data_IF_801311026482
#
_entry.id   IF_801311026482
#
_cell.length_a   1.000
_cell.length_b   1.000
_cell.length_c   1.000
_cell.angle_alpha   90.00
_cell.angle_beta   90.00
_cell.angle_gamma   90.00
#
_symmetry.space_group_name_H-M   'P 1'
#
loop_
_entity.id
_entity.type
_entity.pdbx_description
1 polymer ?
#
# COMPACT_ATOMS: atom_id res chain seq x y z
N UNK A 1 9.29 23.96 16.23
CA UNK A 1 9.35 23.51 14.96
C UNK A 1 8.88 21.93 14.83
N UNK A 2 7.71 21.67 14.71
CA UNK A 2 7.22 20.76 14.69
C UNK A 2 7.55 19.16 13.31
N UNK A 3 8.15 18.58 14.52
CA UNK A 3 8.74 17.35 13.06
C UNK A 3 7.49 16.71 12.33
N UNK A 4 7.29 16.80 11.26
CA UNK A 4 6.31 16.52 10.18
C UNK A 4 6.33 15.08 10.55
N UNK A 5 4.94 14.17 11.07
CA UNK A 5 4.74 12.69 11.34
C UNK A 5 5.11 12.20 9.78
N UNK A 6 6.03 11.14 9.44
CA UNK A 6 6.32 11.02 7.83
C UNK A 6 5.00 9.79 7.84
N UNK A 7 4.60 9.99 6.33
CA UNK A 7 2.93 9.10 5.73
C UNK A 7 3.83 8.53 4.77
N UNK A 8 2.44 7.18 5.38
CA UNK A 8 3.01 5.83 4.60
C UNK A 8 1.64 5.46 4.09
N UNK A 9 1.10 5.00 3.00
CA UNK A 9 0.62 4.48 2.11
C UNK A 9 0.81 2.48 2.14
N UNK A 10 0.45 1.54 2.53
CA UNK A 10 0.02 0.35 2.62
C UNK A 10 -0.76 -0.38 1.34
N UNK A 11 0.04 -0.91 0.59
CA UNK A 11 -0.52 -1.68 -0.60
C UNK A 11 -0.27 -3.15 -0.26
N UNK A 12 -1.36 -3.93 -0.92
CA UNK A 12 -1.41 -5.37 -0.41
C UNK A 12 -2.48 -5.78 -1.00
N UNK A 13 -2.58 -7.28 -0.90
CA UNK A 13 -4.12 -8.02 -1.84
C UNK A 13 -5.37 -7.52 -0.59
N UNK A 14 -6.44 -7.36 -1.24
CA UNK A 14 -7.33 -7.10 -0.43
C UNK A 14 -7.55 -8.17 1.03
N UNK A 15 -7.64 -9.55 0.28
CA UNK A 15 -7.49 -10.76 1.21
C UNK A 15 -6.31 -10.56 2.41
N UNK A 16 -5.54 -9.61 2.25
CA UNK A 16 -4.10 -9.45 3.25
C UNK A 16 -4.87 -8.03 4.04
N UNK A 17 -6.14 -7.78 3.82
CA UNK A 17 -6.20 -6.68 4.22
C UNK A 17 -6.51 -6.69 6.36
N UNK A 18 -6.96 -7.57 6.42
CA UNK A 18 -6.68 -8.21 7.85
C UNK A 18 -5.15 -7.57 9.04
N UNK A 19 -4.83 -8.49 7.90
CA UNK A 19 -3.00 -8.35 8.41
C UNK A 19 -2.78 -7.26 8.46
N UNK A 20 -3.01 -6.51 7.53
CA UNK A 20 -2.84 -5.56 7.14
C UNK A 20 -2.89 -3.94 8.43
N UNK A 21 -4.11 -4.48 8.65
CA UNK A 21 -4.82 -3.74 10.30
C UNK A 21 -3.57 -3.74 11.48
N UNK A 22 -2.99 -4.83 11.58
CA UNK A 22 -2.05 -4.79 12.40
C UNK A 22 -0.48 -4.09 12.20
N UNK A 23 -0.63 -4.07 11.12
CA UNK A 23 0.87 -3.39 10.57
C UNK A 23 0.64 -1.77 10.55
N UNK A 24 -0.61 -1.47 10.09
CA UNK A 24 -1.13 -0.44 10.19
C UNK A 24 -1.19 0.41 11.66
N UNK A 25 -1.25 -0.36 12.51
CA UNK A 25 -1.86 0.18 14.14
C UNK A 25 -0.21 0.40 14.85
N UNK A 26 0.63 -0.24 14.23
CA UNK A 26 1.75 -0.62 14.59
C UNK A 26 2.65 0.51 14.10
N UNK A 27 2.62 1.16 12.67
CA UNK A 27 2.95 2.35 12.00
C UNK A 27 2.75 3.40 13.12
N UNK A 28 1.25 3.61 13.64
CA UNK A 28 0.19 4.61 14.16
C UNK A 28 1.16 4.80 15.52
N UNK A 29 1.10 3.53 16.28
CA UNK A 29 2.00 3.35 17.81
C UNK A 29 3.76 3.85 17.44
N UNK A 30 4.05 3.62 16.22
CA UNK A 30 5.39 4.42 15.97
C UNK A 30 5.43 5.61 15.74
N UNK A 31 4.42 6.09 15.63
CA UNK A 31 4.39 7.81 15.35
C UNK A 31 4.41 7.91 13.86
N UNK A 32 4.23 6.92 12.93
CA UNK A 32 3.62 7.62 11.44
C UNK A 32 2.20 7.64 11.30
N UNK A 33 1.81 8.59 10.40
CA UNK A 33 0.46 8.51 9.85
C UNK A 33 0.53 7.41 8.52
N UNK A 34 -0.76 6.96 8.63
CA UNK A 34 -1.46 5.77 7.55
C UNK A 34 -2.56 6.27 6.59
N UNK A 35 -1.83 6.71 5.40
CA UNK A 35 -2.65 7.28 4.84
C UNK A 35 -4.43 5.82 4.15
N UNK A 36 -3.50 4.69 4.05
CA UNK A 36 -4.22 3.92 3.23
C UNK A 36 -5.81 3.27 3.70
N UNK A 37 -6.78 4.37 3.70
CA UNK A 37 -8.36 4.67 3.40
C UNK A 37 -9.22 3.23 3.15
N UNK A 38 -8.47 2.43 2.36
CA UNK A 38 -8.80 1.17 1.61
C UNK A 38 -8.79 0.22 3.03
N UNK A 39 -7.88 0.10 4.06
CA UNK A 39 -8.05 -0.49 5.37
C UNK A 39 -9.94 -0.85 6.15
N UNK A 40 -10.32 0.70 5.73
CA UNK A 40 -11.51 0.63 6.89
C UNK A 40 -12.59 0.21 6.04
N UNK A 41 -12.65 -0.72 4.77
CA UNK A 41 -13.76 -1.08 3.91
C UNK A 41 -14.44 -2.48 4.42
N UNK A 42 -13.99 -2.92 5.81
CA UNK A 42 -14.22 -4.17 6.32
C UNK A 42 -14.48 -5.63 5.57
N UNK A 43 -13.43 -5.64 4.53
CA UNK A 43 -13.06 -6.93 3.64
C UNK A 43 -14.20 -7.98 3.54
N UNK A 44 -15.06 -6.93 3.45
CA UNK A 44 -16.18 -8.23 3.00
C UNK A 44 -15.75 -8.78 1.56
N UNK A 45 -16.12 -8.14 0.38
CA UNK A 45 -15.87 -8.18 -0.96
C UNK A 45 -14.99 -7.14 -1.38
N UNK A 46 -13.81 -7.85 -2.19
CA UNK A 46 -13.45 -6.56 -3.08
C UNK A 46 -14.25 -5.89 -4.01
N UNK A 47 -14.20 -4.55 -4.12
CA UNK A 47 -14.50 -3.40 -4.96
C UNK A 47 -14.53 -4.05 -6.34
N UNK A 48 -14.01 -4.77 -6.59
CA UNK A 48 -13.70 -5.22 -8.04
C UNK A 48 -15.02 -6.44 -8.69
N UNK A 49 -15.41 -7.11 -7.61
CA UNK A 49 -16.70 -7.93 -7.71
C UNK A 49 -17.77 -7.29 -7.62
N UNK A 50 -17.90 -5.51 -8.02
CA UNK A 50 -18.92 -4.60 -8.28
C UNK A 50 -18.96 -4.68 -9.52
N UNK A 51 -17.89 -4.82 -10.65
CA UNK A 51 -17.84 -4.31 -12.00
C UNK A 51 -18.89 -5.51 -12.64
N UNK A 52 -19.79 -4.66 -13.60
CA UNK A 52 -20.99 -4.83 -14.40
C UNK A 52 -22.03 -4.85 -13.67
N UNK A 53 -22.10 -4.64 -12.25
CA UNK A 53 -23.70 -3.68 -11.73
C UNK A 53 -23.90 -2.74 -12.32
N UNK A 54 -25.21 -2.85 -12.28
CA UNK A 54 -26.00 -1.15 -12.73
C UNK A 54 -25.60 -0.28 -11.51
N UNK A 55 -24.79 1.18 -11.58
CA UNK A 55 -24.09 2.10 -10.57
C UNK A 55 -22.92 1.64 -10.41
N UNK A 56 -22.07 0.47 -10.83
CA UNK A 56 -21.46 0.05 -10.02
C UNK A 56 -19.61 1.47 -10.37
N UNK A 57 -19.86 1.85 -11.82
CA UNK A 57 -18.81 2.50 -12.43
C UNK A 57 -18.42 3.65 -11.39
N UNK A 58 -19.48 4.54 -11.20
CA UNK A 58 -18.90 5.71 -10.14
C UNK A 58 -18.44 5.34 -9.07
N UNK A 59 -19.01 4.25 -8.05
CA UNK A 59 -18.42 3.42 -6.77
C UNK A 59 -16.76 3.38 -7.32
N UNK A 60 -16.72 2.48 -8.22
CA UNK A 60 -14.91 2.03 -8.78
C UNK A 60 -14.86 3.43 -9.09
N UNK A 61 -14.98 3.98 -9.62
CA UNK A 61 -14.01 5.17 -10.02
C UNK A 61 -13.79 6.03 -9.00
N UNK A 62 -14.70 6.11 -7.72
CA UNK A 62 -14.22 6.97 -6.34
C UNK A 62 -13.45 6.18 -5.88
N UNK A 63 -13.59 4.71 -5.81
CA UNK A 63 -12.58 4.28 -4.85
C UNK A 63 -11.36 4.06 -5.91
N UNK A 64 -10.82 4.44 -6.82
CA UNK A 64 -9.56 4.80 -7.39
C UNK A 64 -9.33 5.87 -7.31
N UNK A 65 -10.00 6.85 -7.03
CA UNK A 65 -9.50 8.26 -6.80
C UNK A 65 -9.33 8.44 -5.59
N UNK A 66 -9.97 7.53 -4.50
CA UNK A 66 -9.53 7.83 -3.22
C UNK A 66 -7.79 7.05 -2.86
N UNK A 67 -7.52 5.96 -3.67
CA UNK A 67 -6.09 5.45 -3.84
C UNK A 67 -5.04 6.12 -4.28
N UNK A 68 -5.70 6.84 -4.88
CA UNK A 68 -4.61 8.17 -5.85
C UNK A 68 -4.47 9.21 -4.59
N UNK A 69 -5.61 9.64 -4.60
CA UNK A 69 -5.44 10.62 -2.97
C UNK A 69 -4.73 10.38 -1.98
N UNK A 70 -4.53 8.94 -1.52
CA UNK A 70 -3.89 8.73 -0.47
C UNK A 70 -2.85 8.54 -0.62
N UNK A 71 -1.98 8.11 -1.90
CA UNK A 71 -0.65 7.88 -2.28
C UNK A 71 -0.12 9.14 -2.46
N UNK A 72 -1.11 10.15 -3.35
CA UNK A 72 -0.53 11.51 -3.10
C UNK A 72 -0.16 12.23 -2.06
N UNK A 73 -0.65 11.98 -0.78
CA UNK A 73 -0.78 12.05 0.68
C UNK A 73 0.86 11.61 1.20
N UNK A 74 0.69 10.19 0.60
CA UNK A 74 2.21 9.54 1.82
C UNK A 74 3.17 9.95 1.02
N UNK A 75 4.41 9.66 2.41
CA UNK A 75 5.77 9.93 1.86
C UNK A 75 6.62 8.50 0.93
N UNK A 76 5.77 7.81 1.80
CA UNK A 76 6.44 5.91 1.52
C UNK A 76 5.22 5.10 0.81
N UNK A 77 5.26 4.68 -0.28
CA UNK A 77 4.49 3.63 -0.64
C UNK A 77 5.37 2.20 -0.45
N UNK A 78 4.67 1.52 0.86
CA UNK A 78 5.22 0.10 1.28
C UNK A 78 3.78 -0.78 0.67
N UNK A 79 4.53 -1.34 -0.51
CA UNK A 79 4.10 -2.90 -1.46
C UNK A 79 4.16 -4.25 -0.05
N UNK A 80 3.36 -4.97 -0.21
CA UNK A 80 2.89 -6.45 0.81
C UNK A 80 2.97 -6.79 -0.88
N UNK A 81 4.00 -7.91 -0.42
CA UNK A 81 4.28 -8.69 -1.72
C UNK A 81 4.32 -10.22 -1.22
N UNK A 82 4.28 -10.94 -0.40
CA UNK A 82 4.49 -12.43 0.13
C UNK A 82 5.10 -12.91 -1.48
N UNK A 83 5.66 -14.18 -1.13
CA UNK A 83 6.27 -14.97 -2.21
C UNK A 83 5.15 -15.06 -3.21
N UNK A 84 4.15 -16.25 -2.25
CA UNK A 84 2.64 -16.83 -3.18
C UNK A 84 2.18 -15.83 -3.29
N UNK A 85 2.22 -14.29 -3.17
CA UNK A 85 0.88 -13.56 -4.01
C UNK A 85 1.72 -12.96 -5.43
N UNK A 86 3.15 -13.38 -5.59
CA UNK A 86 3.45 -13.11 -6.80
C UNK A 86 2.56 -14.25 -8.03
N UNK A 87 1.88 -15.55 -7.67
CA UNK A 87 1.21 -16.14 -8.78
C UNK A 87 -0.34 -15.66 -8.95
N UNK A 88 -0.48 -14.32 -7.74
CA UNK A 88 -2.12 -13.96 -7.59
C UNK A 88 -2.10 -12.43 -8.07
N UNK A 89 -2.76 -13.10 -9.41
CA UNK A 89 -2.54 -11.54 -9.72
C UNK A 89 -3.76 -10.50 -10.07
N UNK A 90 -3.50 -9.88 -8.60
CA UNK A 90 -4.97 -8.60 -8.35
C UNK A 90 -3.75 -7.54 -8.66
N UNK A 91 -4.06 -6.82 -9.85
CA UNK A 91 -3.01 -5.74 -11.11
C UNK A 91 -3.02 -4.40 -10.32
N UNK A 92 -4.10 -4.28 -9.13
CA UNK A 92 -3.91 -2.87 -8.45
C UNK A 92 -3.02 -2.37 -7.92
N UNK A 93 -2.42 -2.78 -6.90
CA UNK A 93 -0.99 -2.70 -6.40
C UNK A 93 -0.01 -2.46 -7.21
N UNK A 94 0.07 -2.62 -8.72
CA UNK A 94 0.98 -2.71 -9.64
C UNK A 94 1.02 -1.42 -10.30
N UNK A 95 -0.22 -0.60 -10.38
CA UNK A 95 -0.84 0.25 -11.07
C UNK A 95 -0.39 1.76 -9.81
N UNK A 96 -0.28 1.11 -8.38
CA UNK A 96 -0.22 1.90 -7.04
C UNK A 96 1.25 2.22 -7.16
N UNK A 97 2.32 0.98 -7.40
CA UNK A 97 3.91 1.00 -7.24
C UNK A 97 4.14 1.92 -8.34
N UNK A 98 3.33 1.72 -9.39
CA UNK A 98 4.01 2.86 -10.93
C UNK A 98 3.93 3.74 -10.67
N UNK A 99 2.26 4.41 -10.08
CA UNK A 99 1.80 5.95 -9.53
C UNK A 99 3.17 6.30 -8.64
N UNK A 100 3.26 5.71 -7.46
CA UNK A 100 4.10 6.19 -6.61
C UNK A 100 5.60 6.62 -7.25
N UNK A 101 6.23 5.63 -8.38
CA UNK A 101 7.22 5.73 -8.29
C UNK A 101 7.07 6.79 -9.76
N UNK A 102 5.86 7.23 -10.35
CA UNK A 102 5.88 8.41 -11.19
C UNK A 102 6.38 9.93 -10.29
N UNK A 103 5.38 9.90 -9.30
CA UNK A 103 5.76 11.01 -8.26
C UNK A 103 6.93 10.90 -7.32
N UNK A 104 8.09 10.19 -7.68
CA UNK A 104 9.40 10.01 -6.95
C UNK A 104 9.05 9.71 -5.68
N UNK A 105 8.04 9.00 -4.99
CA UNK A 105 7.84 8.41 -3.85
C UNK A 105 9.00 7.64 -3.28
N UNK A 106 9.53 7.19 -2.07
CA UNK A 106 10.22 6.01 -1.14
C UNK A 106 8.71 5.13 -1.73
N UNK A 107 9.67 3.79 -2.18
CA UNK A 107 8.41 2.67 -2.46
C UNK A 107 9.57 1.45 -2.11
N UNK A 108 9.08 0.91 -1.20
CA UNK A 108 9.43 -0.36 -0.28
C UNK A 108 8.79 -1.66 -0.78
N UNK A 109 8.96 -2.61 -0.68
CA UNK A 109 8.28 -4.35 -1.20
C UNK A 109 8.81 -4.91 -0.30
N UNK A 110 7.79 -5.76 0.92
CA UNK A 110 8.09 -6.53 1.70
C UNK A 110 7.94 -7.69 1.17
N UNK A 111 8.47 -8.97 1.20
CA UNK A 111 8.47 -10.18 0.37
C UNK A 111 9.41 -9.76 -0.46
N UNK A 112 8.49 -10.25 -1.61
CA UNK A 112 9.79 -10.68 -2.84
C UNK A 112 9.35 -9.65 -4.37
N UNK A 113 10.23 -9.57 -5.03
CA UNK A 113 10.13 -9.35 -6.19
C UNK A 113 8.90 -9.56 -6.94
N UNK A 114 7.75 -9.14 -7.53
CA UNK A 114 6.80 -9.93 -8.72
C UNK A 114 6.48 -9.35 -9.97
N UNK A 115 7.07 -7.95 -9.68
CA UNK A 115 6.82 -7.20 -11.20
C UNK A 115 8.09 -6.60 -11.59
N UNK A 116 7.96 -6.28 -12.79
CA UNK A 116 9.59 -5.77 -13.39
C UNK A 116 9.72 -4.59 -12.75
N UNK A 117 9.00 -3.64 -12.28
CA UNK A 117 9.20 -2.12 -11.82
C UNK A 117 10.01 -2.44 -10.77
N UNK A 118 9.98 -3.29 -9.90
CA UNK A 118 10.54 -4.02 -8.54
C UNK A 118 12.07 -3.82 -8.62
N UNK A 119 12.38 -4.33 -10.02
CA UNK A 119 14.11 -4.20 -9.86
C UNK A 119 14.33 -3.34 -10.24
N UNK A 120 14.07 -2.06 -10.07
CA UNK A 120 14.49 -0.54 -10.10
C UNK A 120 15.34 -0.25 -9.24
N UNK A 121 16.05 0.46 -9.10
CA UNK A 121 17.57 1.20 -8.39
C UNK A 121 16.45 1.73 -7.14
N UNK A 122 15.82 2.56 -7.70
CA UNK A 122 14.83 3.17 -6.23
C UNK A 122 14.08 2.75 -5.55
N UNK A 123 13.62 1.19 -5.84
CA UNK A 123 12.83 -0.13 -5.30
C UNK A 123 13.53 -0.46 -4.26
N UNK A 124 13.64 -0.13 -2.74
CA UNK A 124 14.25 -1.19 -1.54
C UNK A 124 13.35 -2.41 -1.28
N UNK A 125 13.88 -3.56 -1.25
CA UNK A 125 13.17 -5.11 -1.08
C UNK A 125 13.17 -5.40 0.32
N UNK A 126 12.77 -5.62 1.21
CA UNK A 126 12.35 -6.16 2.90
C UNK A 126 11.76 -7.74 2.79
N UNK A 127 12.58 -8.50 3.69
CA UNK A 127 12.14 -9.42 3.65
C UNK A 127 10.75 -9.65 4.42
N UNK A 128 10.46 -8.75 5.68
CA UNK A 128 9.14 -9.08 6.21
C UNK A 128 8.82 -7.60 7.03
N UNK A 129 8.27 -7.59 8.35
CA UNK A 129 8.04 -6.68 9.08
C UNK A 129 8.88 -6.22 9.84
N UNK A 130 9.83 -6.88 10.35
CA UNK A 130 10.93 -6.25 11.62
C UNK A 130 12.06 -5.47 10.57
N UNK A 131 12.23 -5.79 9.40
CA UNK A 131 13.05 -4.93 8.40
C UNK A 131 12.45 -3.49 7.85
N UNK A 132 11.32 -3.93 7.96
CA UNK A 132 10.47 -2.30 7.24
C UNK A 132 10.42 -1.52 8.31
N UNK A 133 10.05 -1.92 10.14
CA UNK A 133 10.49 -0.77 11.03
C UNK A 133 11.66 -0.22 10.93
N UNK A 134 12.45 -1.33 10.73
CA UNK A 134 14.10 -0.86 11.09
C UNK A 134 14.80 0.53 9.94
N UNK A 135 14.11 -0.29 8.16
CA UNK A 135 14.02 0.84 7.18
C UNK A 135 13.05 2.44 7.33
N UNK A 136 12.18 2.21 7.91
CA UNK A 136 11.55 3.58 8.30
C UNK A 136 12.24 4.02 9.39
N UNK A 137 12.94 3.62 10.60
CA UNK A 137 13.70 4.21 11.56
C UNK A 137 12.56 4.22 12.70
N UNK A 138 12.58 4.99 13.67
CA UNK A 138 12.14 5.21 14.71
C UNK A 138 11.39 6.46 14.56
N UNK A 139 10.60 7.34 14.49
CA UNK A 139 10.45 8.86 14.87
C UNK A 139 10.25 8.99 16.06
N UNK A 140 11.26 10.14 16.35
CA UNK A 140 11.85 10.05 18.20
C UNK A 140 11.18 10.97 18.70
#
# INVERSE_FOLDING_TARGET
>A
MMIESMSVYLSGQFEDGPALLHVRDDLLRAGYRVTSRWLNSGFATPATSLAGQPGAAGKLAAIAHQDIEDIMAADVLVVFNPPEACAIGRGGRHVETGYALALGKKVIVVGARGNVFHWMPEVTVVSGWDDLLELLGRCP
#
